data_IF_454745456793
#
_entry.id   IF_454745456793
#
_cell.length_a   1.000
_cell.length_b   1.000
_cell.length_c   1.000
_cell.angle_alpha   90.00
_cell.angle_beta   90.00
_cell.angle_gamma   90.00
#
_symmetry.space_group_name_H-M   'P 1'
#
loop_
_entity.id
_entity.type
_entity.pdbx_description
1 polymer ?
#
# COMPACT_ATOMS: atom_id res chain seq x y z
N UNK A 1 -5.58 -14.64 -23.48
CA UNK A 1 -4.11 -14.84 -23.82
C UNK A 1 -2.88 -14.82 -22.65
N UNK A 2 -1.43 -14.76 -22.73
CA UNK A 2 -0.22 -14.83 -22.10
C UNK A 2 -0.27 -13.77 -21.54
N UNK A 3 -0.70 -12.72 -22.03
CA UNK A 3 -0.53 -11.30 -21.56
C UNK A 3 -1.33 -10.97 -20.45
N UNK A 4 -2.72 -11.28 -20.97
CA UNK A 4 -3.73 -11.08 -20.06
C UNK A 4 -3.65 -12.00 -18.36
N UNK A 5 -3.19 -13.40 -18.85
CA UNK A 5 -3.26 -14.14 -17.60
C UNK A 5 -1.66 -13.88 -16.98
N UNK A 6 -0.97 -13.18 -17.59
CA UNK A 6 0.23 -12.61 -16.41
C UNK A 6 -0.06 -11.10 -15.40
N UNK A 7 -0.93 -10.56 -16.45
CA UNK A 7 -1.75 -9.43 -15.93
C UNK A 7 -2.14 -9.24 -14.64
N UNK A 8 -3.32 -10.60 -15.12
CA UNK A 8 -4.45 -11.25 -13.85
C UNK A 8 -3.30 -11.46 -12.75
N UNK A 9 -2.80 -12.05 -12.82
CA UNK A 9 -1.52 -12.56 -11.60
C UNK A 9 -0.53 -11.92 -10.98
N UNK A 10 0.05 -10.57 -11.32
CA UNK A 10 0.32 -9.42 -10.86
C UNK A 10 -0.58 -9.00 -10.09
N UNK A 11 -2.22 -8.50 -11.02
CA UNK A 11 -2.72 -7.92 -10.33
C UNK A 11 -3.53 -8.43 -8.63
N UNK A 12 -3.81 -9.89 -8.55
CA UNK A 12 -4.31 -10.35 -7.65
C UNK A 12 -3.54 -10.62 -6.80
N UNK A 13 -2.13 -10.78 -6.61
CA UNK A 13 -1.08 -10.58 -5.80
C UNK A 13 -0.72 -8.75 -4.86
N UNK A 14 -1.22 -7.91 -5.96
CA UNK A 14 -0.87 -6.65 -5.67
C UNK A 14 -1.96 -6.49 -5.04
N UNK A 15 -3.76 -6.69 -5.39
CA UNK A 15 -4.78 -6.66 -4.77
C UNK A 15 -4.69 -7.26 -2.85
N UNK A 16 -4.15 -8.18 -3.26
CA UNK A 16 -3.93 -9.02 -1.71
C UNK A 16 -3.45 -7.92 -0.85
N UNK A 17 -2.03 -7.84 -1.27
CA UNK A 17 -1.21 -6.44 -0.93
C UNK A 17 -2.35 -5.10 -0.20
N UNK A 18 -2.54 -4.80 -1.27
CA UNK A 18 -3.39 -3.64 -1.25
C UNK A 18 -4.55 -3.97 0.25
N UNK A 19 -5.01 -5.30 -0.17
CA UNK A 19 -6.11 -5.13 1.03
C UNK A 19 -5.34 -5.27 2.30
N UNK A 20 -4.43 -5.96 2.37
CA UNK A 20 -3.77 -6.62 3.83
C UNK A 20 -3.22 -4.97 4.52
N UNK A 21 -2.61 -3.85 3.54
CA UNK A 21 -2.27 -2.41 3.82
C UNK A 21 -3.63 -2.11 4.12
N UNK A 22 -4.83 -2.27 3.20
CA UNK A 22 -6.53 -1.27 3.66
C UNK A 22 -6.64 -1.33 5.84
N UNK A 23 -6.66 -3.49 5.67
CA UNK A 23 -6.53 -3.87 6.84
C UNK A 23 -5.84 -3.51 8.30
N UNK A 24 -4.83 -2.86 7.90
CA UNK A 24 -4.05 -2.58 8.68
C UNK A 24 -4.13 -1.09 9.19
N UNK A 25 -4.61 -0.31 8.06
CA UNK A 25 -4.75 0.93 8.32
C UNK A 25 -6.09 1.51 8.47
N UNK A 26 -7.11 0.85 8.91
CA UNK A 26 -8.86 0.43 9.24
C UNK A 26 -9.11 1.23 10.32
N UNK A 27 -7.72 1.45 11.42
CA UNK A 27 -8.00 1.72 12.67
C UNK A 27 -8.02 3.50 12.22
N UNK A 28 -8.05 4.06 11.25
CA UNK A 28 -8.57 5.29 10.98
C UNK A 28 -6.73 6.02 11.99
N UNK A 29 -5.99 5.56 11.86
CA UNK A 29 -4.49 6.44 12.60
C UNK A 29 -3.57 6.48 11.53
N UNK A 30 -2.90 6.75 12.03
CA UNK A 30 -1.60 7.53 10.63
C UNK A 30 -0.52 6.09 10.90
N UNK A 31 -0.02 5.90 10.27
CA UNK A 31 0.55 4.61 10.36
C UNK A 31 2.33 4.91 9.25
N UNK A 32 3.68 4.92 9.97
CA UNK A 32 4.77 4.79 8.91
C UNK A 32 4.76 3.85 8.24
N UNK A 33 5.68 4.28 7.02
CA UNK A 33 6.22 3.14 6.03
C UNK A 33 6.89 1.97 6.15
N UNK A 34 7.76 2.42 7.22
CA UNK A 34 7.99 1.14 8.19
C UNK A 34 7.73 -0.38 9.08
N UNK A 35 6.46 0.95 9.69
CA UNK A 35 5.44 -0.21 10.43
C UNK A 35 4.61 -0.98 9.01
N UNK A 36 4.31 -0.38 8.30
CA UNK A 36 3.25 -1.06 7.29
C UNK A 36 4.12 -2.32 6.79
N UNK A 37 5.72 -1.52 6.15
CA UNK A 37 6.25 -2.64 6.01
C UNK A 37 6.77 -3.71 6.19
N UNK A 38 7.09 -3.73 8.14
CA UNK A 38 6.99 -4.78 8.98
C UNK A 38 5.93 -5.72 9.21
N UNK A 39 4.98 -5.27 9.26
CA UNK A 39 3.59 -5.86 8.76
C UNK A 39 3.58 -6.79 7.69
N UNK A 40 3.21 -6.21 6.74
CA UNK A 40 3.65 -7.02 5.42
C UNK A 40 4.39 -7.80 5.30
N UNK A 41 5.85 -7.56 5.98
CA UNK A 41 7.12 -8.88 5.37
C UNK A 41 7.74 -8.00 3.83
N UNK A 42 7.65 -6.84 4.08
CA UNK A 42 8.13 -6.16 2.59
C UNK A 42 8.91 -5.00 2.97
N UNK A 43 9.79 -5.13 1.97
CA UNK A 43 11.12 -3.92 2.01
C UNK A 43 10.05 -2.24 2.03
N UNK A 44 10.97 -1.43 2.81
CA UNK A 44 10.51 0.14 2.62
C UNK A 44 10.21 0.47 1.18
N UNK A 45 10.84 0.08 0.24
CA UNK A 45 10.89 0.54 -1.38
C UNK A 45 9.79 -0.01 -1.68
N UNK A 46 9.31 -1.47 -1.58
CA UNK A 46 8.49 -1.93 -2.25
C UNK A 46 6.75 -2.05 -1.53
N UNK A 47 7.07 -1.53 -0.13
CA UNK A 47 6.39 -0.68 0.56
C UNK A 47 5.49 0.55 0.05
N UNK A 48 6.27 1.99 -0.38
CA UNK A 48 6.44 2.85 -0.30
C UNK A 48 5.77 2.80 -2.15
N UNK A 49 6.01 1.61 -2.93
CA UNK A 49 5.53 1.78 -4.55
C UNK A 49 3.79 1.65 -3.68
N UNK A 50 3.64 0.42 -2.99
CA UNK A 50 2.38 0.19 -2.80
C UNK A 50 1.28 1.34 -2.53
N UNK A 51 2.18 2.24 -1.76
CA UNK A 51 1.30 2.88 -0.92
C UNK A 51 1.02 4.08 -1.93
N UNK A 52 1.86 4.73 -2.47
CA UNK A 52 1.78 5.43 -3.67
C UNK A 52 0.68 5.19 -4.90
N UNK A 53 0.92 3.89 -4.98
CA UNK A 53 -0.05 3.16 -5.71
C UNK A 53 -2.15 3.52 -4.94
N UNK A 54 -2.07 3.18 -3.77
CA UNK A 54 -3.10 3.25 -3.20
C UNK A 54 -3.83 4.88 -3.33
N UNK A 55 -2.48 5.91 -3.11
CA UNK A 55 -2.78 7.21 -2.85
C UNK A 55 -3.13 7.60 -4.21
N UNK A 56 -2.52 6.91 -5.65
CA UNK A 56 -3.23 7.81 -7.15
C UNK A 56 -4.95 6.55 -6.91
N UNK A 57 -4.90 5.77 -6.54
CA UNK A 57 -6.62 5.02 -6.23
C UNK A 57 -6.78 5.53 -5.34
N UNK A 58 -6.92 7.01 -4.85
CA UNK A 58 -7.89 7.65 -4.00
C UNK A 58 -8.13 6.47 -2.86
N UNK A 59 -7.53 5.68 -2.18
CA UNK A 59 -7.87 4.74 -1.43
C UNK A 59 -7.09 5.39 0.19
N UNK A 60 -6.00 6.06 -0.37
CA UNK A 60 -5.61 6.26 0.88
C UNK A 60 -4.90 8.35 0.98
N UNK A 61 -4.67 8.42 1.57
CA UNK A 61 -4.11 9.91 1.74
C UNK A 61 -2.54 9.65 2.73
N UNK A 62 -2.15 10.71 2.54
CA UNK A 62 -0.43 10.83 3.25
C UNK A 62 -0.67 12.15 3.87
N UNK A 63 0.26 12.68 4.93
CA UNK A 63 0.13 13.91 5.83
C UNK A 63 0.96 15.10 5.41
N UNK A 64 1.47 14.98 3.93
CA UNK A 64 1.64 15.83 2.85
C UNK A 64 3.49 16.02 3.28
N UNK A 65 3.85 15.25 4.38
CA UNK A 65 5.29 15.52 4.48
C UNK A 65 6.37 14.72 3.80
N UNK A 66 6.96 15.63 3.88
CA UNK A 66 8.51 14.92 2.94
C UNK A 66 9.05 13.36 3.79
N UNK A 67 9.20 14.32 4.82
CA UNK A 67 10.14 13.48 5.89
C UNK A 67 9.01 13.33 7.32
N UNK A 68 9.21 11.58 7.71
CA UNK A 68 8.32 11.29 8.37
C UNK A 68 6.90 11.29 7.87
N UNK A 69 6.82 10.65 6.66
CA UNK A 69 5.58 11.04 5.95
C UNK A 69 5.03 9.25 6.83
N UNK A 70 3.49 9.95 7.00
CA UNK A 70 2.33 9.05 7.32
C UNK A 70 1.19 8.39 6.56
N UNK A 71 0.73 7.77 6.86
CA UNK A 71 -0.47 6.91 5.71
C UNK A 71 -1.76 6.72 6.35
N UNK A 72 -2.72 6.85 6.07
CA UNK A 72 -4.01 6.58 6.58
C UNK A 72 -5.17 6.40 5.65
N UNK A 73 -6.51 5.27 5.67
CA UNK A 73 -7.40 5.26 5.05
C UNK A 73 -7.93 6.88 4.77
N UNK A 74 -8.18 7.18 3.66
CA UNK A 74 -9.08 8.01 3.28
C UNK A 74 -10.58 7.78 3.93
#
# INVERSE_FOLDING_TARGET
DSYEKATKKSSKKKIEQYDKIIKLLNDGEWHKTAEIAGNLGLKDTRTKELLKELIVLDKLIDNGKTKGKLYRLK
#
